data_IF_738161179421
#
_entry.id   IF_738161179421
#
_cell.length_a   1.000
_cell.length_b   1.000
_cell.length_c   1.000
_cell.angle_alpha   90.00
_cell.angle_beta   90.00
_cell.angle_gamma   90.00
#
_symmetry.space_group_name_H-M   'P 1'
#
loop_
_entity.id
_entity.type
_entity.pdbx_description
1 polymer ?
#
# COMPACT_ATOMS: atom_id res chain seq x y z
N UNK A 1 -29.91 1.48 -28.02
CA UNK A 1 -29.78 2.14 -26.98
C UNK A 1 -28.69 1.31 -25.99
N UNK A 2 -27.35 1.73 -25.64
CA UNK A 2 -26.04 1.37 -25.50
C UNK A 2 -25.71 0.30 -24.25
N UNK A 3 -25.03 -0.63 -24.77
CA UNK A 3 -24.78 -1.50 -24.09
C UNK A 3 -24.07 -1.31 -22.31
N UNK A 4 -24.98 -2.10 -21.61
CA UNK A 4 -23.99 -2.31 -20.09
C UNK A 4 -23.13 -3.14 -20.33
N UNK A 5 -21.41 -3.04 -19.93
CA UNK A 5 -20.78 -3.44 -20.02
C UNK A 5 -20.38 -3.72 -18.66
N UNK A 6 -20.77 -4.73 -17.72
CA UNK A 6 -20.06 -4.98 -16.07
C UNK A 6 -18.70 -5.31 -16.58
N UNK A 7 -17.76 -5.35 -15.90
CA UNK A 7 -16.11 -5.44 -15.94
C UNK A 7 -16.18 -6.47 -15.10
N UNK A 8 -15.91 -8.04 -16.21
CA UNK A 8 -15.89 -9.45 -15.38
C UNK A 8 -14.43 -9.03 -14.90
N UNK A 9 -14.73 -8.95 -13.14
CA UNK A 9 -13.99 -9.34 -12.21
C UNK A 9 -13.04 -11.10 -12.15
N UNK A 10 -11.94 -10.92 -12.96
CA UNK A 10 -11.34 -12.38 -13.12
C UNK A 10 -11.54 -12.98 -11.83
N UNK A 11 -11.99 -13.72 -11.32
CA UNK A 11 -12.45 -14.68 -10.20
C UNK A 11 -11.48 -16.03 -10.82
N UNK A 12 -10.03 -16.31 -9.97
CA UNK A 12 -9.45 -17.39 -10.18
C UNK A 12 -9.54 -18.07 -8.87
N UNK A 13 -10.16 -19.37 -8.79
CA UNK A 13 -10.05 -20.04 -7.27
C UNK A 13 -9.31 -21.12 -7.12
N UNK A 14 -8.28 -20.92 -6.67
CA UNK A 14 -7.33 -22.35 -6.02
C UNK A 14 -6.93 -22.02 -4.83
N UNK A 15 -6.05 -22.75 -3.53
CA UNK A 15 -5.44 -22.81 -2.03
C UNK A 15 -4.49 -21.79 -2.78
N UNK A 16 -4.41 -20.90 -3.01
CA UNK A 16 -3.05 -19.40 -2.75
C UNK A 16 -2.35 -19.59 -1.76
N UNK A 17 -1.42 -20.43 -1.29
CA UNK A 17 -0.59 -19.64 -0.33
C UNK A 17 -0.07 -18.28 -0.66
N UNK A 18 0.06 -17.94 0.46
CA UNK A 18 0.56 -16.10 0.86
C UNK A 18 -0.66 -15.58 0.94
N UNK A 19 -0.53 -14.19 1.32
CA UNK A 19 -1.28 -13.41 1.69
C UNK A 19 -2.50 -12.86 1.11
N UNK A 20 -4.12 -13.79 1.78
CA UNK A 20 -4.90 -13.43 1.24
C UNK A 20 -5.86 -12.07 1.36
N UNK A 21 -5.26 -11.48 2.47
CA UNK A 21 -6.06 -10.13 2.63
C UNK A 21 -4.88 -9.23 3.23
N UNK A 22 -5.06 -7.91 3.09
CA UNK A 22 -4.63 -7.31 3.28
C UNK A 22 -5.71 -5.97 4.68
N UNK A 23 -5.09 -5.48 6.19
CA UNK A 23 -5.12 -4.69 6.99
C UNK A 23 -4.63 -2.94 6.46
N UNK A 24 -5.58 -1.92 5.79
CA UNK A 24 -4.93 -1.16 5.80
C UNK A 24 -5.44 -0.15 6.56
N UNK A 25 -4.85 0.25 7.78
CA UNK A 25 -5.54 1.00 8.45
C UNK A 25 -7.17 0.30 9.53
N UNK A 26 -7.74 1.32 9.25
CA UNK A 26 -9.19 0.47 9.45
C UNK A 26 -10.34 -0.13 8.42
N UNK A 27 -9.33 -0.30 6.97
CA UNK A 27 -10.05 -0.89 5.86
C UNK A 27 -8.99 -2.47 5.89
N UNK A 28 -9.85 -3.16 5.80
CA UNK A 28 -9.87 -5.02 4.95
C UNK A 28 -10.31 -5.17 4.43
N UNK A 29 -9.85 -5.51 3.15
CA UNK A 29 -9.79 -5.96 2.24
C UNK A 29 -8.97 -7.19 0.93
N UNK A 30 -9.21 -8.26 0.41
CA UNK A 30 -9.15 -9.24 -0.23
C UNK A 30 -8.06 -8.88 -1.11
N UNK A 31 -6.29 -9.20 -1.33
CA UNK A 31 -5.83 -9.48 -2.64
C UNK A 31 -6.16 -10.28 -3.62
N UNK A 32 -5.52 -9.98 -5.29
CA UNK A 32 -5.90 -10.36 -5.97
C UNK A 32 -5.15 -10.78 -6.73
N UNK A 33 -4.19 -10.98 -6.72
CA UNK A 33 -2.43 -11.15 -7.12
C UNK A 33 -1.76 -11.67 -5.78
N UNK A 34 -0.34 -12.57 -6.06
CA UNK A 34 1.00 -12.32 -5.22
C UNK A 34 1.79 -11.17 -4.86
N UNK A 35 2.39 -11.36 -4.26
CA UNK A 35 3.56 -10.22 -4.04
C UNK A 35 4.75 -11.09 -3.16
N UNK A 36 5.88 -10.49 -3.69
CA UNK A 36 7.24 -11.30 -3.12
C UNK A 36 7.96 -10.82 -1.93
N UNK A 37 7.15 -10.55 -0.46
CA UNK A 37 7.31 -10.08 0.31
C UNK A 37 8.50 -11.50 0.76
N UNK A 38 9.60 -10.73 1.51
CA UNK A 38 10.84 -11.73 2.39
C UNK A 38 10.26 -12.52 3.31
N UNK A 39 10.63 -13.68 3.32
CA UNK A 39 10.06 -14.76 3.98
C UNK A 39 10.38 -15.17 5.23
N UNK A 40 11.25 -14.54 5.33
CA UNK A 40 11.60 -14.27 7.29
C UNK A 40 10.44 -13.15 7.65
N UNK A 41 10.25 -12.31 7.09
CA UNK A 41 9.10 -11.15 7.42
C UNK A 41 7.66 -12.06 7.18
N UNK A 42 7.43 -12.66 6.15
CA UNK A 42 5.91 -12.89 6.06
C UNK A 42 5.80 -14.39 5.43
N UNK A 43 5.90 -14.96 6.26
CA UNK A 43 5.83 -16.62 6.11
C UNK A 43 4.86 -17.24 5.02
N UNK A 44 5.59 -18.18 3.99
CA UNK A 44 4.10 -18.36 2.99
C UNK A 44 2.77 -18.53 3.21
N UNK A 45 2.39 -19.21 4.65
CA UNK A 45 1.06 -19.62 4.89
C UNK A 45 0.38 -17.91 5.59
N UNK A 46 1.43 -16.92 5.92
CA UNK A 46 0.59 -15.65 6.29
C UNK A 46 -0.77 -15.16 5.56
N UNK A 47 -1.89 -15.44 6.21
CA UNK A 47 -3.22 -15.05 5.33
C UNK A 47 -3.54 -13.81 5.14
N UNK A 48 -3.49 -12.83 6.47
CA UNK A 48 -3.76 -11.87 6.87
C UNK A 48 -1.97 -10.89 6.97
N UNK A 49 -2.04 -9.68 6.13
CA UNK A 49 -0.73 -8.71 6.12
C UNK A 49 -1.37 -7.39 6.69
N UNK A 50 -1.11 -6.98 7.65
CA UNK A 50 -1.50 -5.73 8.35
C UNK A 50 -0.18 -4.56 7.53
N UNK A 51 -0.65 -3.47 7.20
CA UNK A 51 0.17 -2.50 6.27
C UNK A 51 -0.30 -0.83 7.00
N UNK A 52 0.79 -0.53 7.30
CA UNK A 52 0.72 0.92 8.19
C UNK A 52 0.55 1.61 6.90
N UNK A 53 -0.80 2.45 6.77
CA UNK A 53 -1.35 3.24 5.34
C UNK A 53 -0.12 4.46 5.20
N UNK A 54 0.47 4.98 6.50
CA UNK A 54 1.35 6.11 6.07
C UNK A 54 2.95 6.07 6.08
N UNK A 55 2.96 4.83 6.00
CA UNK A 55 4.39 4.39 5.23
C UNK A 55 5.05 2.72 4.60
N UNK A 56 3.74 2.26 4.66
CA UNK A 56 3.22 0.95 4.15
C UNK A 56 4.27 -0.37 4.89
N UNK A 57 4.98 0.02 5.84
CA UNK A 57 5.32 -0.67 6.63
C UNK A 57 4.65 -2.02 6.86
N UNK A 58 4.92 -3.56 7.19
CA UNK A 58 4.04 -4.65 6.90
C UNK A 58 4.22 -5.29 8.10
N UNK A 59 3.57 -5.95 8.81
CA UNK A 59 3.61 -7.19 9.43
C UNK A 59 2.55 -8.29 9.37
N UNK A 60 2.74 -9.08 9.84
CA UNK A 60 1.88 -10.68 10.01
C UNK A 60 1.62 -10.65 11.33
N UNK A 61 2.18 -9.97 12.37
CA UNK A 61 2.03 -9.78 13.55
C UNK A 61 1.09 -8.94 13.95
N UNK A 62 0.23 -9.43 14.46
CA UNK A 62 -1.01 -7.82 14.56
C UNK A 62 -0.29 -6.56 15.96
N UNK A 63 0.34 -7.61 17.13
CA UNK A 63 0.95 -6.58 18.32
C UNK A 63 1.78 -5.55 17.92
N UNK A 64 2.47 -6.23 16.99
CA UNK A 64 3.65 -5.45 16.31
C UNK A 64 3.43 -4.31 15.08
N UNK A 65 2.36 -5.10 14.63
CA UNK A 65 1.33 -3.82 13.74
C UNK A 65 1.06 -2.49 14.93
N UNK A 66 0.44 -2.73 15.47
CA UNK A 66 -0.25 -1.85 17.02
C UNK A 66 0.43 -1.18 17.62
N UNK A 67 1.65 -1.69 17.65
CA UNK A 67 3.14 -1.07 18.24
C UNK A 67 3.34 0.13 17.53
N UNK A 68 3.76 -0.64 16.34
CA UNK A 68 4.24 0.91 14.57
C UNK A 68 3.24 1.26 14.45
N UNK A 69 2.08 1.81 14.42
CA UNK A 69 0.90 2.59 14.20
C UNK A 69 1.21 3.33 15.36
N UNK A 70 1.05 3.37 16.71
CA UNK A 70 1.36 4.48 17.35
C UNK A 70 2.36 5.40 17.55
N UNK A 71 3.79 4.98 16.49
CA UNK A 71 5.02 5.46 17.17
C UNK A 71 5.66 5.71 15.24
N UNK A 72 4.67 5.96 14.65
CA UNK A 72 4.79 6.07 13.10
C UNK A 72 5.45 7.23 12.72
N UNK A 73 6.34 8.28 12.15
CA UNK A 73 6.91 8.72 12.36
C UNK A 73 6.51 9.60 10.58
N UNK A 74 5.83 8.51 9.86
CA UNK A 74 5.13 9.14 8.54
C UNK A 74 3.58 9.97 8.48
N UNK A 75 3.37 9.97 10.34
CA UNK A 75 1.95 10.06 10.52
C UNK A 75 1.06 11.49 10.07
N UNK A 76 2.15 12.57 10.29
CA UNK A 76 2.22 14.04 10.37
C UNK A 76 1.91 14.04 8.50
N UNK A 77 2.67 13.26 8.04
CA UNK A 77 3.28 14.02 6.30
C UNK A 77 3.84 12.68 6.04
N UNK A 78 3.81 12.24 4.38
CA UNK A 78 3.98 11.43 3.73
C UNK A 78 5.34 11.73 3.31
N UNK A 79 6.05 10.85 3.09
CA UNK A 79 7.97 11.28 1.73
C UNK A 79 7.41 12.29 0.86
N UNK A 80 8.69 12.72 0.51
CA UNK A 80 8.74 13.23 -0.89
C UNK A 80 8.59 15.11 -0.21
N UNK A 81 8.14 15.60 -1.88
CA UNK A 81 7.66 16.89 -2.08
C UNK A 81 6.47 17.17 -2.62
N UNK A 82 5.47 17.61 -1.66
CA UNK A 82 4.06 17.96 -2.77
C UNK A 82 4.11 18.96 -3.49
N UNK A 83 3.79 18.54 -4.73
CA UNK A 83 4.03 18.64 -5.94
C UNK A 83 2.28 19.18 -6.65
N UNK A 84 1.46 19.17 -6.03
CA UNK A 84 0.07 19.90 -6.31
C UNK A 84 -0.76 19.32 -5.25
N UNK A 85 -1.91 20.29 -4.64
CA UNK A 85 -2.26 20.75 -3.38
C UNK A 85 -3.59 21.35 -4.16
N UNK A 86 -5.22 20.69 -4.20
CA UNK A 86 -6.34 21.15 -3.86
C UNK A 86 -7.61 20.49 -3.73
N UNK A 87 -8.27 21.19 -3.15
CA UNK A 87 -9.49 20.62 -2.20
C UNK A 87 -9.61 19.10 -1.26
N UNK A 88 -8.37 19.49 -0.90
CA UNK A 88 -7.93 18.27 0.09
C UNK A 88 -7.27 16.85 -0.65
N UNK A 89 -7.09 17.17 -1.71
CA UNK A 89 -5.89 16.24 -2.60
C UNK A 89 -5.13 16.76 -2.43
N UNK A 90 -3.61 15.81 -2.15
CA UNK A 90 -2.85 16.36 -2.61
C UNK A 90 -1.95 15.11 -3.17
N UNK A 91 -0.46 15.81 -3.83
CA UNK A 91 0.45 14.65 -4.82
C UNK A 91 1.53 14.99 -4.29
N UNK A 92 1.91 13.57 -3.55
CA UNK A 92 3.99 13.87 -3.05
C UNK A 92 4.14 13.04 -4.30
N UNK A 93 5.57 13.95 -4.85
CA UNK A 93 6.57 13.18 -5.76
C UNK A 93 7.40 12.49 -4.76
N UNK A 94 7.79 12.06 -4.70
CA UNK A 94 8.83 10.95 -4.15
C UNK A 94 9.68 9.99 -4.83
N UNK A 95 11.10 10.13 -4.69
CA UNK A 95 12.20 9.86 -5.18
C UNK A 95 12.68 8.45 -4.47
N UNK A 96 12.26 7.09 -5.39
CA UNK A 96 12.59 5.77 -4.83
C UNK A 96 14.23 5.52 -4.50
N UNK A 97 15.13 6.41 -4.95
CA UNK A 97 16.31 6.71 -4.23
C UNK A 97 16.33 7.42 -3.00
N UNK A 98 16.09 8.23 -2.61
CA UNK A 98 16.32 9.22 -1.72
C UNK A 98 14.78 8.39 -0.20
N UNK A 99 13.88 7.69 -0.39
CA UNK A 99 12.80 6.94 0.19
C UNK A 99 12.66 5.52 -0.01
N UNK A 100 13.97 4.86 -0.74
CA UNK A 100 13.82 3.60 -0.91
C UNK A 100 12.66 2.39 0.18
N UNK A 101 13.01 2.50 1.42
CA UNK A 101 11.98 1.57 2.37
C UNK A 101 10.43 1.74 1.45
N UNK A 102 10.32 3.06 1.68
CA UNK A 102 8.85 3.32 1.66
C UNK A 102 8.72 3.03 -0.06
N UNK A 103 9.48 3.18 -0.75
CA UNK A 103 8.87 2.97 -2.10
C UNK A 103 9.17 1.37 -2.76
N UNK A 104 10.16 0.62 -1.75
CA UNK A 104 9.79 -0.82 -2.30
C UNK A 104 8.98 -1.62 -1.42
N UNK A 105 8.28 -1.07 0.11
CA UNK A 105 7.06 -1.46 0.85
C UNK A 105 5.89 -1.17 -0.09
N UNK A 106 5.89 -0.17 -0.75
CA UNK A 106 4.41 0.68 -1.52
C UNK A 106 4.71 -0.88 -3.22
N UNK A 107 5.54 -0.42 -3.43
CA UNK A 107 6.02 -1.68 -4.38
C UNK A 107 5.25 -2.65 -4.60
N UNK A 108 5.65 -3.74 -3.12
CA UNK A 108 5.28 -4.86 -2.43
C UNK A 108 3.82 -4.59 -2.41
N UNK A 109 3.15 -3.58 -1.77
CA UNK A 109 1.85 -3.89 -1.59
C UNK A 109 1.39 -3.65 -3.02
N UNK A 110 1.80 -2.62 -3.75
CA UNK A 110 1.03 -2.45 -5.43
C UNK A 110 0.46 -3.78 -5.94
N UNK A 111 1.72 -4.73 -5.72
CA UNK A 111 1.76 -5.81 -6.22
C UNK A 111 0.88 -6.87 -6.28
N UNK A 112 0.18 -6.56 -5.05
CA UNK A 112 -0.77 -7.67 -4.68
C UNK A 112 -1.99 -7.10 -5.09
N UNK A 113 -2.30 -6.38 -6.19
CA UNK A 113 -3.32 -5.50 -6.81
C UNK A 113 -2.99 -5.38 -8.99
N UNK A 114 -1.80 -5.93 -8.74
CA UNK A 114 -1.42 -5.36 -10.44
C UNK A 114 -0.90 -7.00 -11.13
N UNK A 115 -1.01 -7.48 -11.62
CA UNK A 115 -0.63 -8.95 -12.51
C UNK A 115 0.78 -8.52 -12.68
N UNK A 116 1.07 -7.79 -13.54
CA UNK A 116 2.31 -6.95 -14.69
C UNK A 116 3.02 -6.26 -13.66
N UNK A 117 3.60 -6.33 -12.76
CA UNK A 117 4.66 -4.92 -12.00
C UNK A 117 5.48 -5.63 -12.41
N UNK A 118 6.46 -5.25 -12.62
CA UNK A 118 8.09 -6.20 -12.77
C UNK A 118 9.30 -5.93 -11.68
N UNK A 119 9.08 -4.55 -10.86
CA UNK A 119 9.42 -3.83 -10.11
C UNK A 119 9.24 -3.72 -8.71
N UNK A 120 9.91 -4.14 -7.60
CA UNK A 120 9.74 -4.23 -6.62
C UNK A 120 11.07 -3.90 -5.43
N UNK A 121 12.18 -4.25 -5.89
CA UNK A 121 13.32 -4.00 -5.39
C UNK A 121 14.16 -2.71 -5.38
N UNK A 122 14.40 -2.91 -7.09
CA UNK A 122 15.33 -2.00 -7.53
C UNK A 122 14.34 -0.50 -7.98
N UNK A 123 13.99 0.14 -7.15
CA UNK A 123 13.05 1.57 -6.79
C UNK A 123 13.97 2.71 -7.64
N UNK A 124 15.21 2.75 -7.14
CA UNK A 124 15.77 3.63 -6.97
C UNK A 124 15.94 4.87 -8.40
N UNK A 125 15.29 4.21 -9.31
CA UNK A 125 15.21 4.77 -10.58
C UNK A 125 13.68 5.25 -11.18
N UNK A 126 12.79 5.38 -9.99
CA UNK A 126 11.73 5.76 -10.40
C UNK A 126 11.13 6.64 -9.46
N UNK A 127 10.38 8.21 -10.07
CA UNK A 127 9.65 8.65 -9.31
C UNK A 127 8.25 7.97 -8.88
N UNK A 128 8.00 8.08 -7.45
CA UNK A 128 6.36 7.86 -7.08
C UNK A 128 5.48 8.99 -6.95
N UNK A 129 4.28 9.12 -7.86
CA UNK A 129 3.43 9.91 -7.69
C UNK A 129 2.92 9.61 -6.66
N UNK A 130 2.35 9.82 -5.17
CA UNK A 130 1.07 9.66 -4.42
C UNK A 130 0.38 10.27 -4.05
N UNK A 131 -0.79 10.09 -4.60
CA UNK A 131 -2.33 10.95 -4.36
C UNK A 131 -2.81 10.38 -2.62
N UNK A 132 -3.19 11.94 -1.87
CA UNK A 132 -3.44 11.66 -0.74
C UNK A 132 -4.97 12.10 -0.52
N UNK A 133 -5.71 12.42 0.17
CA UNK A 133 -6.79 12.73 0.73
C UNK A 133 -6.95 13.10 2.52
N UNK A 134 -6.98 14.51 2.73
CA UNK A 134 -7.23 14.84 4.09
C UNK A 134 -8.60 15.69 3.79
N UNK A 135 -9.57 15.30 4.90
CA UNK A 135 -10.72 16.39 4.62
C UNK A 135 -10.33 17.64 5.52
N UNK A 136 -11.10 18.58 4.77
CA UNK A 136 -10.63 20.09 4.97
C UNK A 136 -11.35 20.55 6.37
N UNK A 137 -12.31 19.65 6.25
CA UNK A 137 -13.36 19.90 8.10
C UNK A 137 -12.17 18.77 9.26
N UNK A 138 -11.30 18.31 8.67
CA UNK A 138 -10.31 17.44 9.92
C UNK A 138 -9.45 17.14 9.35
N UNK A 139 -8.58 18.36 9.34
CA UNK A 139 -7.32 18.20 8.90
C UNK A 139 -6.49 17.27 9.95
N UNK A 140 -6.82 17.40 11.00
CA UNK A 140 -5.53 16.43 11.96
C UNK A 140 -6.03 15.07 11.80
N UNK A 141 -7.27 14.65 11.14
CA UNK A 141 -7.81 12.84 10.71
C UNK A 141 -7.09 12.56 9.57
N UNK A 142 -5.79 12.70 9.47
CA UNK A 142 -5.22 12.28 8.47
C UNK A 142 -4.98 10.73 8.20
N UNK A 143 -6.19 10.17 7.48
CA UNK A 143 -6.25 8.87 6.94
C UNK A 143 -5.65 8.25 5.99
#
# INVERSE_FOLDING_TARGET
>A
MTRSTAATIAKQPGNRAGVKRVVLGNLSFPTWYQSIYPEELVAKDTEVLYVCRWCFRYSCDAAAYAGHVKLCSRRATPPGEKVYEHGGYAVYEIDGEDDKLFAQNLSLFAKLFLDHKSVFFDVSSFLYYVLTFTDPDTPDDYY
#
